data_IF_081592193955
#
_entry.id   IF_081592193955
#
_cell.length_a   1.000
_cell.length_b   1.000
_cell.length_c   1.000
_cell.angle_alpha   90.00
_cell.angle_beta   90.00
_cell.angle_gamma   90.00
#
_symmetry.space_group_name_H-M   'P 1'
#
loop_
_entity.id
_entity.type
_entity.pdbx_description
1 polymer ?
#
# COMPACT_ATOMS: atom_id res chain seq x y z
N UNK A 1 -9.57 6.51 -20.41
CA UNK A 1 -10.64 6.08 -19.71
C UNK A 1 -10.74 7.50 -18.61
N UNK A 2 -12.15 7.07 -18.55
CA UNK A 2 -12.67 8.77 -17.79
C UNK A 2 -11.52 9.25 -16.46
N UNK A 3 -11.49 10.27 -16.05
CA UNK A 3 -10.02 10.85 -15.14
C UNK A 3 -10.89 9.71 -14.03
N UNK A 4 -12.16 9.56 -13.12
CA UNK A 4 -12.78 8.84 -12.14
C UNK A 4 -12.93 7.67 -12.12
N UNK A 5 -12.37 6.97 -12.84
CA UNK A 5 -12.05 5.54 -13.34
C UNK A 5 -10.56 5.26 -12.64
N UNK A 6 -9.64 6.18 -13.18
CA UNK A 6 -8.25 6.12 -12.66
C UNK A 6 -8.59 6.58 -11.06
N UNK A 7 -8.94 7.55 -10.96
CA UNK A 7 -8.53 7.93 -9.30
C UNK A 7 -9.30 6.77 -8.95
N UNK A 8 -10.60 5.88 -8.85
CA UNK A 8 -10.76 4.91 -8.17
C UNK A 8 -10.10 3.65 -8.01
N UNK A 9 -9.17 3.54 -9.14
CA UNK A 9 -8.54 2.21 -9.73
C UNK A 9 -7.28 2.35 -8.49
N UNK A 10 -6.70 3.77 -8.49
CA UNK A 10 -5.81 3.92 -7.71
C UNK A 10 -5.47 3.50 -6.05
N UNK A 11 -7.03 4.12 -6.20
CA UNK A 11 -8.20 4.55 -4.46
C UNK A 11 -7.88 2.66 -4.25
N UNK A 12 -8.48 1.85 -4.85
CA UNK A 12 -8.83 0.66 -4.55
C UNK A 12 -7.45 -0.46 -4.00
N UNK A 13 -6.40 0.00 -5.47
CA UNK A 13 -5.09 -0.53 -5.30
C UNK A 13 -3.78 -0.13 -3.98
N UNK A 14 -4.37 0.90 -3.86
CA UNK A 14 -3.49 1.86 -2.62
C UNK A 14 -4.34 0.75 -1.15
N UNK A 15 -5.52 0.91 -1.19
CA UNK A 15 -6.28 -0.18 0.09
C UNK A 15 -5.74 -1.74 0.18
N UNK A 16 -5.96 -2.43 -0.90
CA UNK A 16 -4.98 -3.60 -1.24
C UNK A 16 -3.86 -3.71 -0.87
N UNK A 17 -3.06 -2.96 -1.39
CA UNK A 17 -1.31 -3.04 -1.61
C UNK A 17 -1.25 -2.32 0.00
N UNK A 18 -1.93 -1.60 0.67
CA UNK A 18 -1.28 -1.02 2.31
C UNK A 18 -1.73 -2.31 3.31
N UNK A 19 -2.69 -2.90 2.60
CA UNK A 19 -2.95 -4.45 4.04
C UNK A 19 -2.38 -5.58 3.35
N UNK A 20 -1.98 -5.47 2.37
CA UNK A 20 -1.56 -7.03 1.60
C UNK A 20 -0.26 -7.51 2.60
N UNK A 21 0.37 -6.76 3.19
CA UNK A 21 1.78 -7.03 4.27
C UNK A 21 1.20 -8.12 5.56
N UNK A 22 0.11 -7.90 5.66
CA UNK A 22 -0.28 -7.86 6.97
C UNK A 22 -1.36 -9.32 6.94
N UNK A 23 -2.46 -9.50 5.95
CA UNK A 23 -3.11 -10.30 5.38
C UNK A 23 -2.08 -11.86 5.38
N UNK A 24 -1.41 -11.78 4.25
CA UNK A 24 -0.57 -12.68 3.70
C UNK A 24 0.89 -12.82 4.87
N UNK A 25 0.82 -14.27 4.83
CA UNK A 25 2.32 -14.47 5.16
C UNK A 25 3.43 -14.92 4.39
N UNK A 26 3.11 -14.72 3.22
CA UNK A 26 3.96 -14.96 2.29
C UNK A 26 4.81 -13.43 1.88
N UNK A 27 5.91 -13.34 1.40
CA UNK A 27 7.04 -11.97 1.61
C UNK A 27 6.67 -11.29 -0.41
N UNK A 28 6.18 -10.23 -0.19
CA UNK A 28 5.58 -9.83 -0.94
C UNK A 28 4.44 -10.21 -1.94
N UNK A 29 3.32 -11.00 -1.29
CA UNK A 29 2.66 -11.69 -1.29
C UNK A 29 2.70 -12.49 -2.13
N UNK A 30 4.08 -13.04 -2.91
CA UNK A 30 4.36 -14.15 -3.73
C UNK A 30 4.92 -15.18 -3.11
N UNK A 31 6.16 -14.70 -2.57
CA UNK A 31 7.42 -15.82 -2.31
C UNK A 31 7.20 -16.60 -0.76
N UNK A 32 7.13 -17.49 -0.35
CA UNK A 32 6.78 -18.19 0.57
C UNK A 32 7.97 -17.78 1.60
N UNK A 33 7.72 -17.45 2.65
CA UNK A 33 9.12 -17.41 3.85
C UNK A 33 8.89 -18.32 4.57
N UNK A 34 10.18 -19.24 4.73
CA UNK A 34 10.33 -20.39 5.94
C UNK A 34 10.32 -20.04 7.10
N UNK A 35 10.36 -18.43 7.26
CA UNK A 35 10.32 -17.99 8.73
C UNK A 35 8.59 -17.13 8.65
N UNK A 36 8.49 -17.04 10.67
CA UNK A 36 7.71 -16.30 10.88
C UNK A 36 8.01 -14.54 10.40
N UNK A 37 7.21 -14.27 9.72
CA UNK A 37 7.28 -13.01 9.26
C UNK A 37 7.16 -11.62 10.15
N UNK A 38 8.24 -11.15 11.00
CA UNK A 38 8.02 -9.80 11.67
C UNK A 38 7.61 -8.94 11.31
N UNK A 39 7.86 -7.93 12.09
CA UNK A 39 7.12 -6.49 11.84
C UNK A 39 8.35 -5.66 10.94
N UNK A 40 9.65 -5.90 10.97
CA UNK A 40 10.31 -5.19 10.41
C UNK A 40 10.18 -5.67 8.78
N UNK A 41 10.13 -7.03 8.32
CA UNK A 41 9.86 -7.08 7.30
C UNK A 41 8.29 -6.47 6.52
N UNK A 42 7.38 -6.28 7.28
CA UNK A 42 6.08 -5.96 6.99
C UNK A 42 6.10 -4.53 6.70
N UNK A 43 6.92 -4.05 7.26
CA UNK A 43 7.18 -2.57 7.62
C UNK A 43 8.39 -2.19 6.24
N UNK A 44 9.22 -3.11 5.54
CA UNK A 44 9.53 -2.70 4.72
C UNK A 44 8.58 -3.57 3.51
N UNK A 45 7.92 -4.20 3.57
CA UNK A 45 6.99 -4.64 2.19
C UNK A 45 5.99 -3.36 2.19
N UNK A 46 5.69 -2.81 3.43
CA UNK A 46 4.59 -1.19 3.41
C UNK A 46 5.26 -0.25 2.67
N UNK A 47 6.48 -0.02 2.95
CA UNK A 47 7.05 1.10 2.14
C UNK A 47 7.21 0.72 0.76
N UNK A 48 7.92 -0.78 0.55
CA UNK A 48 7.72 -1.29 -1.29
C UNK A 48 6.24 -1.24 -1.76
N UNK A 49 5.57 -1.65 -0.87
CA UNK A 49 4.24 -1.18 -1.74
C UNK A 49 3.43 0.07 -2.33
N UNK A 50 3.92 1.13 -0.95
CA UNK A 50 3.75 2.05 -1.22
C UNK A 50 4.02 3.03 -2.56
N UNK A 51 5.75 2.67 -2.48
CA UNK A 51 6.40 2.89 -4.14
C UNK A 51 5.94 2.31 -5.23
N UNK A 52 5.34 0.91 -5.23
CA UNK A 52 4.75 0.14 -6.54
C UNK A 52 3.20 1.08 -6.70
N UNK A 53 2.48 1.31 -5.37
CA UNK A 53 1.28 1.86 -5.82
C UNK A 53 1.23 3.30 -6.30
N UNK A 54 2.41 4.37 -5.66
CA UNK A 54 2.66 5.60 -5.99
C UNK A 54 3.26 5.42 -7.75
N UNK A 55 3.97 4.83 -8.18
CA UNK A 55 4.73 4.26 -9.46
C UNK A 55 3.50 3.81 -10.48
N UNK A 56 2.09 3.41 -10.20
CA UNK A 56 1.18 3.43 -10.76
C UNK A 56 0.23 4.25 -11.14
N UNK A 57 0.10 5.35 -9.68
CA UNK A 57 -0.41 6.52 -9.95
C UNK A 57 0.29 7.16 -10.83
N UNK A 58 1.74 7.31 -10.75
CA UNK A 58 2.20 8.56 -12.00
C UNK A 58 1.99 8.16 -13.15
N UNK A 59 2.49 6.74 -13.59
CA UNK A 59 2.15 6.04 -14.76
C UNK A 59 0.92 6.43 -15.35
N UNK A 60 -0.47 6.47 -14.42
CA UNK A 60 -1.82 6.51 -14.59
C UNK A 60 -1.92 8.56 -15.10
N UNK A 61 -1.12 8.84 -14.28
CA UNK A 61 -1.42 10.99 -14.42
C UNK A 61 -0.71 11.12 -15.51
N UNK A 62 0.65 10.58 -16.26
CA UNK A 62 1.17 10.42 -17.24
C UNK A 62 0.42 10.73 -18.47
N UNK A 63 -0.26 9.08 -18.61
CA UNK A 63 -1.53 9.13 -19.52
C UNK A 63 -2.49 9.66 -19.35
N UNK A 64 -3.07 10.47 -18.79
CA UNK A 64 -4.02 11.37 -18.69
C UNK A 64 -3.58 12.53 -18.69
N UNK A 65 -1.90 13.19 -19.07
CA UNK A 65 -1.66 14.26 -19.25
C UNK A 65 -0.28 14.75 -18.78
N UNK A 66 0.02 15.91 -18.12
CA UNK A 66 0.91 16.51 -17.48
C UNK A 66 1.25 15.90 -15.82
N UNK A 67 2.18 15.28 -15.27
CA UNK A 67 2.54 15.35 -13.92
C UNK A 67 2.29 16.61 -12.93
N UNK A 68 1.51 16.75 -12.11
CA UNK A 68 1.58 17.99 -11.71
C UNK A 68 3.05 17.91 -10.73
N UNK A 69 3.91 18.89 -10.26
CA UNK A 69 4.76 19.13 -9.69
C UNK A 69 4.59 18.72 -8.08
N UNK A 70 5.54 17.52 -7.87
CA UNK A 70 5.36 16.73 -6.77
C UNK A 70 6.06 17.27 -5.63
N UNK A 71 5.85 18.20 -4.38
CA UNK A 71 6.84 18.48 -3.59
C UNK A 71 7.07 17.73 -2.32
N UNK A 72 7.42 18.07 -1.17
CA UNK A 72 7.76 16.78 -0.14
C UNK A 72 6.79 16.83 0.44
N UNK A 73 5.87 17.47 0.69
CA UNK A 73 4.18 17.40 1.53
C UNK A 73 3.40 16.81 0.68
N UNK A 74 3.17 16.22 -0.56
CA UNK A 74 2.58 15.31 -1.19
C UNK A 74 3.28 14.49 -1.10
N UNK A 75 4.20 13.73 -0.75
CA UNK A 75 4.83 12.17 -0.47
C UNK A 75 4.76 12.48 1.31
N UNK A 76 4.53 13.53 2.06
CA UNK A 76 3.99 13.26 3.44
C UNK A 76 2.55 12.45 3.32
N UNK A 77 1.99 13.40 2.80
CA UNK A 77 0.02 13.33 3.39
C UNK A 77 0.21 11.62 2.17
N UNK A 78 0.52 11.42 0.90
CA UNK A 78 0.34 9.99 0.31
C UNK A 78 0.86 8.81 1.81
N UNK A 79 2.06 9.26 2.09
CA UNK A 79 2.62 8.10 2.93
C UNK A 79 1.81 8.14 4.37
N UNK A 80 1.08 8.83 4.88
CA UNK A 80 0.56 8.97 5.98
C UNK A 80 -1.16 8.48 5.72
N UNK A 81 -1.66 8.85 4.58
CA UNK A 81 -2.74 8.06 3.87
C UNK A 81 -2.52 7.06 3.76
N UNK A 82 -1.50 6.42 3.47
CA UNK A 82 -1.18 4.45 2.84
C UNK A 82 -0.52 4.38 4.23
N UNK A 83 0.00 4.55 5.07
CA UNK A 83 -0.11 4.27 7.14
C UNK A 83 -1.77 3.82 7.83
N UNK A 84 -2.11 4.65 7.11
CA UNK A 84 -3.80 4.75 7.82
C UNK A 84 -4.66 3.86 7.02
N UNK A 85 -4.54 3.66 5.95
CA UNK A 85 -5.11 2.60 5.11
C UNK A 85 -4.21 0.93 5.55
N UNK A 86 -3.21 0.99 5.87
CA UNK A 86 -2.64 -0.16 6.46
C UNK A 86 -3.34 -0.51 7.48
N UNK A 87 -3.96 0.16 8.50
CA UNK A 87 -4.20 0.05 10.16
C UNK A 87 -5.34 -1.41 9.90
N UNK A 88 -6.42 -1.28 8.95
CA UNK A 88 -7.16 -2.69 9.52
C UNK A 88 -6.36 -3.64 9.21
N UNK A 89 -5.46 -3.97 8.31
CA UNK A 89 -4.83 -4.81 8.20
C UNK A 89 -3.47 -5.45 9.58
N UNK A 90 -2.81 -4.09 9.92
CA UNK A 90 -2.58 -4.32 11.10
C UNK A 90 -2.96 -4.86 12.30
N UNK A 91 -3.92 -4.24 12.24
CA UNK A 91 -5.38 -4.57 13.90
C UNK A 91 -5.37 -6.13 13.49
N UNK A 92 -6.05 -6.26 12.15
CA UNK A 92 -6.09 -8.34 12.01
C UNK A 92 -5.50 -9.08 12.63
N UNK A 93 -3.87 -7.94 12.34
CA UNK A 93 -2.57 -9.35 12.45
C UNK A 93 -1.89 -9.27 13.42
N UNK A 94 -2.04 -7.90 14.12
CA UNK A 94 -1.54 -7.94 15.77
C UNK A 94 -2.42 -7.59 16.91
N UNK A 95 -3.31 -7.48 16.70
CA UNK A 95 -4.20 -7.13 17.95
C UNK A 95 -5.63 -7.73 17.91
N UNK A 96 -5.96 -8.23 16.82
CA UNK A 96 -7.16 -9.38 16.78
C UNK A 96 -6.67 -10.77 17.74
N UNK A 97 -7.06 -10.66 19.20
CA UNK A 97 -6.76 -11.65 19.90
C UNK A 97 -8.07 -12.98 19.30
N UNK A 98 -7.27 -13.86 18.51
CA UNK A 98 -7.98 -15.30 18.91
C UNK A 98 -8.07 -15.45 20.10
N UNK A 99 -8.97 -15.46 20.58
CA UNK A 99 -10.24 -16.26 21.66
C UNK A 99 -10.34 -17.61 20.96
N UNK A 100 -9.73 -18.94 21.50
CA UNK A 100 -9.64 -19.85 21.42
C UNK A 100 -9.01 -20.28 22.69
#
# INVERSE_FOLDING_TARGET
MSQSVAVWFVVLTAVVGANLPFVNGRLLAVLPLKFPKNLGVRLLELVLFYFIVGGMALLLEQRAGRIAPQNWEFYAITGTLFLTLAFPGFVYRYLYKRHG
#
